data_IF_322079326864
#
_entry.id   IF_322079326864
#
_cell.length_a   1.000
_cell.length_b   1.000
_cell.length_c   1.000
_cell.angle_alpha   90.00
_cell.angle_beta   90.00
_cell.angle_gamma   90.00
#
_symmetry.space_group_name_H-M   'P 1'
#
loop_
_entity.id
_entity.type
_entity.pdbx_description
1 polymer ?
#
# COMPACT_ATOMS: atom_id res chain seq x y z
N UNK A 1 2.78 -44.23 -45.67
CA UNK A 1 3.57 -44.42 -44.49
C UNK A 1 3.26 -42.89 -43.81
N UNK A 2 2.70 -41.82 -44.42
CA UNK A 2 1.78 -40.44 -44.27
C UNK A 2 0.88 -40.39 -43.30
N UNK A 3 0.02 -41.28 -43.83
CA UNK A 3 -1.03 -41.60 -42.66
C UNK A 3 -1.29 -41.79 -41.09
N UNK A 4 -0.03 -42.89 -41.27
CA UNK A 4 0.70 -43.30 -39.74
C UNK A 4 1.25 -42.59 -38.90
N UNK A 5 1.78 -41.50 -39.32
CA UNK A 5 2.85 -40.52 -39.10
C UNK A 5 1.54 -39.23 -38.55
N UNK A 6 0.72 -39.16 -39.59
CA UNK A 6 -0.16 -37.92 -39.18
C UNK A 6 -1.27 -38.47 -37.78
N UNK A 7 -1.18 -39.60 -38.12
CA UNK A 7 -2.21 -40.59 -36.85
C UNK A 7 -1.48 -39.99 -35.96
N UNK A 8 -0.40 -40.56 -35.06
CA UNK A 8 0.74 -40.45 -34.36
C UNK A 8 1.16 -38.93 -33.98
N UNK A 9 1.00 -38.14 -34.58
CA UNK A 9 1.17 -36.83 -34.31
C UNK A 9 -0.15 -36.54 -34.12
N UNK A 10 -1.08 -36.47 -34.72
CA UNK A 10 -2.47 -36.02 -34.35
C UNK A 10 -2.61 -36.92 -32.45
N UNK A 11 -2.50 -38.16 -32.23
CA UNK A 11 -2.34 -38.44 -30.46
C UNK A 11 -1.45 -37.64 -29.71
N UNK A 12 -0.07 -37.45 -30.38
CA UNK A 12 0.35 -36.55 -29.62
C UNK A 12 -0.33 -35.41 -29.29
N UNK A 13 -0.46 -34.83 -30.36
CA UNK A 13 -1.15 -33.03 -30.08
C UNK A 13 -1.95 -33.05 -28.95
N UNK A 14 -2.83 -33.88 -29.10
CA UNK A 14 -3.97 -34.32 -28.55
C UNK A 14 -4.06 -34.44 -27.28
N UNK A 15 -2.99 -35.37 -26.35
CA UNK A 15 -2.36 -35.60 -25.36
C UNK A 15 -1.55 -34.02 -24.73
N UNK A 16 -0.62 -33.69 -25.54
CA UNK A 16 -0.14 -32.05 -24.97
C UNK A 16 -0.85 -31.04 -25.20
N UNK A 17 -1.36 -30.88 -25.95
CA UNK A 17 -2.27 -29.38 -25.89
C UNK A 17 -2.86 -29.39 -24.41
N UNK A 18 -3.18 -30.13 -24.06
CA UNK A 18 -4.05 -30.06 -22.89
C UNK A 18 -3.14 -29.87 -21.64
N UNK A 19 -2.18 -30.34 -21.76
CA UNK A 19 -1.21 -30.22 -20.36
C UNK A 19 -0.34 -28.74 -20.88
N UNK A 20 -0.15 -28.31 -22.05
CA UNK A 20 0.82 -26.53 -22.63
C UNK A 20 -0.66 -26.24 -22.11
N UNK A 21 -1.55 -26.48 -22.07
CA UNK A 21 -2.33 -24.85 -22.41
C UNK A 21 -2.50 -24.86 -20.70
N UNK A 22 -2.97 -25.91 -19.57
CA UNK A 22 -2.61 -26.05 -18.04
C UNK A 22 -1.06 -25.45 -17.82
N UNK A 23 -0.62 -25.56 -18.00
CA UNK A 23 0.97 -25.31 -17.76
C UNK A 23 1.09 -23.43 -17.69
N UNK A 24 0.05 -23.19 -19.34
CA UNK A 24 0.22 -21.47 -19.45
C UNK A 24 -0.69 -20.81 -18.62
N UNK A 25 -1.91 -21.79 -18.27
CA UNK A 25 -2.66 -21.09 -17.41
C UNK A 25 -2.00 -20.60 -16.02
N UNK A 26 -1.76 -21.77 -15.79
CA UNK A 26 -0.77 -21.84 -14.10
C UNK A 26 0.46 -20.79 -14.50
N UNK A 27 1.09 -20.56 -15.26
CA UNK A 27 2.17 -19.86 -15.35
C UNK A 27 1.90 -18.03 -15.62
N UNK A 28 0.72 -18.08 -16.26
CA UNK A 28 -0.25 -16.46 -16.87
C UNK A 28 -0.57 -16.10 -14.66
N UNK A 29 -1.54 -17.03 -14.32
CA UNK A 29 -2.22 -16.53 -12.58
C UNK A 29 -0.32 -16.24 -11.83
N UNK A 30 0.56 -17.38 -11.91
CA UNK A 30 1.59 -16.75 -11.02
C UNK A 30 2.31 -15.77 -11.10
N UNK A 31 2.67 -14.96 -12.35
CA UNK A 31 2.66 -14.02 -12.74
C UNK A 31 1.77 -13.00 -12.48
N UNK A 32 0.51 -12.64 -12.46
CA UNK A 32 -0.66 -11.64 -12.33
C UNK A 32 -0.99 -11.61 -11.04
N UNK A 33 -0.87 -12.73 -10.41
CA UNK A 33 -1.08 -12.31 -8.98
C UNK A 33 -0.45 -11.79 -8.47
N UNK A 34 1.33 -11.33 -8.06
CA UNK A 34 2.25 -10.89 -7.26
C UNK A 34 2.16 -9.28 -7.41
N UNK A 35 2.00 -8.67 -9.12
CA UNK A 35 1.85 -7.53 -9.48
C UNK A 35 0.82 -6.70 -8.70
N UNK A 36 -0.41 -7.52 -8.95
CA UNK A 36 -1.82 -6.31 -8.11
C UNK A 36 -1.56 -5.88 -7.13
N UNK A 37 -1.12 -7.34 -5.93
CA UNK A 37 -0.53 -7.39 -4.60
C UNK A 37 0.64 -5.98 -4.49
N UNK A 38 1.63 -6.20 -5.57
CA UNK A 38 2.87 -4.63 -5.21
C UNK A 38 2.11 -4.20 -5.04
N UNK A 39 0.98 -3.31 -6.16
CA UNK A 39 0.55 -2.64 -6.77
C UNK A 39 0.19 -1.82 -5.30
N UNK A 40 -1.20 -2.59 -4.77
CA UNK A 40 -1.51 -2.15 -3.79
C UNK A 40 -0.59 -1.94 -2.20
N UNK A 41 0.23 -2.59 -2.00
CA UNK A 41 1.01 -2.21 -1.20
C UNK A 41 2.20 -1.08 -1.31
N UNK A 42 2.47 -0.97 -2.32
CA UNK A 42 3.27 0.31 -2.49
C UNK A 42 2.01 1.81 -2.69
N UNK A 43 1.10 1.51 -2.95
CA UNK A 43 -0.32 2.41 -2.57
C UNK A 43 -0.56 2.50 -0.67
N UNK A 44 -0.51 1.35 -0.34
CA UNK A 44 -1.28 1.63 1.18
C UNK A 44 0.25 2.35 1.90
N UNK A 45 1.50 1.90 1.41
CA UNK A 45 3.03 1.94 1.90
C UNK A 45 2.74 3.75 1.58
N UNK A 46 2.81 4.36 0.30
CA UNK A 46 2.57 5.70 0.24
C UNK A 46 1.79 6.56 1.14
N UNK A 47 0.56 5.90 1.41
CA UNK A 47 -0.37 6.27 2.07
C UNK A 47 -0.06 6.98 3.61
N UNK A 48 0.46 5.34 4.12
CA UNK A 48 0.98 5.17 5.90
C UNK A 48 1.91 6.11 5.62
N UNK A 49 3.00 6.58 4.54
CA UNK A 49 4.48 7.43 4.90
C UNK A 49 3.79 8.72 4.95
N UNK A 50 2.54 9.23 4.15
CA UNK A 50 2.49 10.19 4.28
C UNK A 50 1.73 10.87 4.92
N UNK A 51 0.90 10.11 5.74
CA UNK A 51 0.37 10.17 7.19
C UNK A 51 1.40 10.21 8.69
N UNK A 52 2.59 9.63 8.22
CA UNK A 52 3.74 9.84 9.34
C UNK A 52 4.04 10.61 9.30
N UNK A 53 4.01 11.58 7.90
CA UNK A 53 4.68 12.93 7.68
C UNK A 53 4.13 14.19 8.71
N UNK A 54 2.64 13.71 8.11
CA UNK A 54 1.53 14.53 8.55
C UNK A 54 1.88 15.17 9.92
N UNK A 55 1.59 14.26 10.83
CA UNK A 55 1.49 14.05 12.18
C UNK A 55 2.96 14.61 12.75
N UNK A 56 4.06 14.17 12.24
CA UNK A 56 5.55 14.78 12.56
C UNK A 56 5.53 16.18 11.59
N UNK A 57 4.91 16.72 10.82
CA UNK A 57 5.02 17.90 10.67
C UNK A 57 3.88 18.61 12.10
N UNK A 58 2.69 18.26 12.43
CA UNK A 58 2.14 19.07 12.75
C UNK A 58 2.56 18.80 14.50
N UNK A 59 3.35 18.06 14.83
CA UNK A 59 3.54 18.40 16.34
C UNK A 59 5.26 19.17 16.55
N UNK A 60 6.26 19.09 15.05
CA UNK A 60 6.62 19.96 14.59
C UNK A 60 6.63 21.64 14.78
N UNK A 61 5.12 21.78 13.87
CA UNK A 61 4.84 23.07 13.51
C UNK A 61 3.54 23.82 14.56
N UNK A 62 3.05 22.74 15.34
CA UNK A 62 1.99 23.51 16.21
C UNK A 62 2.26 22.60 17.27
N UNK A 63 3.08 23.27 18.49
CA UNK A 63 3.53 23.07 19.28
C UNK A 63 2.54 22.87 20.59
N UNK A 64 2.31 23.94 20.90
CA UNK A 64 1.17 24.74 21.63
C UNK A 64 -0.21 24.50 21.42
N UNK A 65 -0.48 23.55 20.26
CA UNK A 65 -1.58 22.94 20.05
C UNK A 65 -2.51 21.74 20.77
N UNK A 66 -3.67 21.64 21.47
CA UNK A 66 -4.07 20.28 21.74
C UNK A 66 -4.57 19.24 20.51
N UNK A 67 -4.33 18.22 21.24
CA UNK A 67 -4.63 16.71 20.19
C UNK A 67 -5.50 16.89 19.36
N UNK A 68 -6.90 17.41 19.84
CA UNK A 68 -7.83 17.69 18.89
C UNK A 68 -7.64 18.66 17.84
N UNK A 69 -6.81 19.30 17.64
CA UNK A 69 -6.43 20.84 17.00
C UNK A 69 -5.54 20.51 16.26
N UNK A 70 -4.51 19.70 16.75
CA UNK A 70 -3.43 18.64 15.89
C UNK A 70 -3.70 17.60 15.02
N UNK A 71 -4.94 17.16 15.42
CA UNK A 71 -5.41 16.34 14.23
C UNK A 71 -6.22 17.11 13.20
N UNK A 72 -7.01 17.61 13.42
CA UNK A 72 -7.68 18.86 12.49
C UNK A 72 -6.30 19.23 11.02
N UNK A 73 -5.42 19.79 11.78
CA UNK A 73 -4.31 19.81 11.22
C UNK A 73 -3.64 18.87 10.51
N UNK A 74 -3.45 17.79 11.10
CA UNK A 74 -3.04 16.67 10.05
C UNK A 74 -3.63 16.44 8.83
N UNK A 75 -5.26 16.00 9.38
CA UNK A 75 -6.11 15.95 8.22
C UNK A 75 -6.05 17.01 7.41
N UNK A 76 -5.99 18.19 7.66
CA UNK A 76 -5.85 19.03 6.40
C UNK A 76 -4.92 19.03 5.04
N UNK A 77 -3.82 18.76 6.01
CA UNK A 77 -2.30 18.44 5.49
C UNK A 77 -2.63 17.36 4.65
N UNK A 78 -2.22 16.05 5.50
CA UNK A 78 -2.36 14.87 4.70
C UNK A 78 -3.59 14.92 3.32
N UNK A 79 -4.61 15.84 3.66
CA UNK A 79 -5.48 15.47 2.62
C UNK A 79 -4.96 16.55 1.47
N UNK A 80 -4.08 17.80 1.47
CA UNK A 80 -3.71 18.44 0.38
C UNK A 80 -2.76 17.77 0.03
N UNK A 81 -1.73 17.16 0.74
CA UNK A 81 -0.50 16.46 0.02
C UNK A 81 -1.56 15.43 -0.71
N UNK A 82 -1.69 15.06 -0.32
CA UNK A 82 -2.35 13.32 -0.63
C UNK A 82 -3.41 13.79 -2.16
N UNK A 83 -3.88 15.14 -2.42
CA UNK A 83 -4.62 15.93 -3.41
C UNK A 83 -3.18 15.77 -4.17
N UNK A 84 -2.06 16.98 -4.29
CA UNK A 84 -1.23 17.29 -5.16
C UNK A 84 -0.31 16.20 -5.49
N UNK A 85 -0.44 14.77 -5.11
CA UNK A 85 0.08 13.53 -5.85
C UNK A 85 -0.49 12.62 -6.13
N UNK A 86 -1.88 12.97 -6.75
CA UNK A 86 -3.09 12.55 -7.39
C UNK A 86 -3.68 11.17 -6.29
N UNK A 87 -3.61 11.20 -4.65
CA UNK A 87 -3.93 9.96 -4.13
C UNK A 87 -5.07 10.13 -3.76
N UNK A 88 -6.23 9.62 -4.10
CA UNK A 88 -7.59 9.86 -3.18
C UNK A 88 -7.45 9.16 -1.89
N UNK A 89 -7.97 9.66 -1.22
CA UNK A 89 -8.12 9.35 0.39
C UNK A 89 -9.75 9.71 0.68
N UNK A 90 -10.72 9.19 1.77
CA UNK A 90 -11.67 9.50 2.15
C UNK A 90 -11.03 9.66 3.39
N UNK A 91 -12.65 10.69 3.93
CA UNK A 91 -12.21 11.32 5.38
C UNK A 91 -11.72 9.80 6.54
N UNK A 92 -12.50 8.48 6.47
CA UNK A 92 -12.30 7.84 7.08
C UNK A 92 -10.99 7.08 6.87
N UNK A 93 -10.25 6.72 5.77
CA UNK A 93 -8.76 6.83 5.13
C UNK A 93 -7.51 7.69 6.25
N UNK A 94 -8.46 9.11 6.35
CA UNK A 94 -7.33 9.62 6.89
C UNK A 94 -7.32 9.74 8.30
N UNK A 95 -8.00 9.69 8.72
CA UNK A 95 -8.59 9.52 10.09
C UNK A 95 -7.60 7.93 10.37
N UNK A 96 -7.99 7.07 10.25
CA UNK A 96 -7.72 5.68 10.19
C UNK A 96 -6.12 5.67 10.15
N UNK A 97 -5.57 6.33 9.14
CA UNK A 97 -3.95 6.36 8.55
C UNK A 97 -3.51 7.29 9.86
N UNK A 98 -3.57 8.75 10.41
CA UNK A 98 -3.76 9.56 11.42
C UNK A 98 -3.76 8.68 13.08
N UNK A 99 -4.45 8.05 12.96
CA UNK A 99 -4.40 7.44 14.03
C UNK A 99 -3.08 6.72 14.38
N UNK A 100 -3.57 5.61 13.23
CA UNK A 100 -2.03 4.43 13.13
C UNK A 100 -0.88 5.00 12.98
N UNK A 101 -0.58 5.71 12.70
CA UNK A 101 0.41 6.82 12.40
C UNK A 101 1.41 7.28 14.19
N UNK A 102 0.03 7.61 14.57
CA UNK A 102 0.15 8.22 16.12
C UNK A 102 0.13 6.95 17.16
N UNK A 103 -0.48 5.96 16.35
CA UNK A 103 0.01 4.93 17.63
C UNK A 103 1.63 4.10 17.41
N UNK A 104 1.66 4.22 16.20
CA UNK A 104 2.93 3.65 15.59
C UNK A 104 4.00 4.23 16.47
N UNK A 105 4.12 6.01 17.06
CA UNK A 105 4.87 6.56 17.72
C UNK A 105 4.69 6.60 18.79
N UNK A 106 3.62 6.48 19.19
CA UNK A 106 3.46 5.63 20.37
C UNK A 106 4.29 4.23 20.78
N UNK A 107 4.45 3.50 20.32
CA UNK A 107 4.99 2.38 20.44
C UNK A 107 6.22 2.60 20.28
N UNK A 108 6.80 3.26 19.44
CA UNK A 108 8.17 3.66 18.85
C UNK A 108 9.19 4.36 19.86
N UNK A 109 8.18 5.07 20.32
CA UNK A 109 8.92 6.49 21.34
C UNK A 109 8.34 6.57 22.53
N UNK A 110 7.63 5.83 23.30
CA UNK A 110 6.63 5.80 24.86
C UNK A 110 5.89 6.73 24.84
N UNK A 111 4.94 6.63 25.65
CA UNK A 111 4.19 8.14 25.68
C UNK A 111 4.15 9.26 25.54
N UNK A 112 4.93 9.99 25.75
CA UNK A 112 6.04 11.22 25.86
C UNK A 112 7.28 11.64 24.86
N UNK A 113 6.45 10.83 23.25
CA UNK A 113 7.37 10.97 22.10
C UNK A 113 7.08 12.59 22.07
N UNK A 114 5.70 13.00 21.91
CA UNK A 114 5.07 14.52 21.55
C UNK A 114 5.40 15.47 22.68
N UNK A 115 6.34 14.75 23.87
CA UNK A 115 6.71 16.10 24.83
C UNK A 115 8.43 16.26 24.22
N UNK A 116 9.29 15.37 24.19
CA UNK A 116 10.30 15.32 23.50
C UNK A 116 10.59 16.44 22.65
N UNK A 117 9.60 16.97 21.49
CA UNK A 117 9.42 17.83 20.54
C UNK A 117 9.21 19.36 20.96
N UNK A 118 8.71 19.45 22.45
CA UNK A 118 8.97 20.62 23.22
C UNK A 118 10.16 21.01 24.09
N UNK A 119 11.03 20.08 24.56
CA UNK A 119 12.24 20.36 25.02
C UNK A 119 13.38 20.96 23.94
N UNK A 120 13.92 20.82 22.72
CA UNK A 120 14.69 20.99 22.47
C UNK A 120 14.30 22.94 21.36
N UNK A 121 13.51 23.66 22.10
CA UNK A 121 12.99 24.76 21.46
C UNK A 121 13.69 25.46 21.89
#
# INVERSE_FOLDING_TARGET
>A
MDDMLFKLLKGAITVFAPAVLALAIEYLRRRLGTERLQKIQQELAAKQSLARLAVLFVEQAYRDLDGPEKYAKAAEWLSGRAKEYGIALTPEQIKGLIESAVRTFKDLYGPDWANEGKEAA
#
